data_IF_828176997856
#
_entry.id   IF_828176997856
#
_cell.length_a   1.000
_cell.length_b   1.000
_cell.length_c   1.000
_cell.angle_alpha   90.00
_cell.angle_beta   90.00
_cell.angle_gamma   90.00
#
_symmetry.space_group_name_H-M   'P 1'
#
loop_
_entity.id
_entity.type
_entity.pdbx_description
1 polymer ?
#
# COMPACT_ATOMS: atom_id res chain seq x y z
N UNK A 1 -8.42 -10.90 20.82
CA UNK A 1 -9.54 -9.35 20.71
C UNK A 1 -8.58 -8.70 20.35
N UNK A 2 -8.80 -7.70 19.31
CA UNK A 2 -7.81 -6.73 18.80
C UNK A 2 -7.84 -5.86 19.81
N UNK A 3 -6.89 -4.97 20.36
CA UNK A 3 -7.33 -3.94 21.38
C UNK A 3 -7.12 -2.45 20.47
N UNK A 4 -8.06 -2.18 20.39
CA UNK A 4 -8.71 -0.79 19.32
C UNK A 4 -8.02 0.46 19.99
N UNK A 5 -7.96 0.75 20.95
CA UNK A 5 -7.00 1.72 21.43
C UNK A 5 -5.86 1.38 21.38
N UNK A 6 -4.81 0.47 21.95
CA UNK A 6 -3.39 0.28 21.20
C UNK A 6 -3.30 0.63 19.58
N UNK A 7 -4.18 0.29 18.85
CA UNK A 7 -4.43 0.48 17.44
C UNK A 7 -4.61 1.94 16.92
N UNK A 8 -5.68 2.87 17.99
CA UNK A 8 -5.50 4.21 17.45
C UNK A 8 -4.41 4.74 18.31
N UNK A 9 -3.84 4.71 19.22
CA UNK A 9 -2.44 5.24 19.09
C UNK A 9 -1.47 4.78 18.66
N UNK A 10 -1.22 3.65 17.90
CA UNK A 10 0.15 3.65 17.03
C UNK A 10 -0.40 4.45 15.33
N UNK A 11 -1.45 4.63 15.29
CA UNK A 11 -2.08 5.07 13.95
C UNK A 11 -1.45 6.61 14.14
N UNK A 12 -2.04 7.16 14.88
CA UNK A 12 -1.55 8.38 15.35
C UNK A 12 -0.43 8.62 16.26
N UNK A 13 0.58 8.04 16.44
CA UNK A 13 1.75 8.40 16.57
C UNK A 13 2.44 8.10 15.11
N UNK A 14 2.26 7.78 14.40
CA UNK A 14 2.65 7.77 12.77
C UNK A 14 2.35 8.95 12.09
N UNK A 15 1.47 9.72 12.01
CA UNK A 15 0.42 10.36 11.15
C UNK A 15 0.62 11.62 11.49
N UNK A 16 0.11 12.18 13.37
CA UNK A 16 0.28 13.49 13.65
C UNK A 16 1.55 14.32 13.35
N UNK A 17 2.80 13.44 13.72
CA UNK A 17 3.88 14.24 13.70
C UNK A 17 4.06 15.09 11.76
N UNK A 18 3.70 14.32 10.66
CA UNK A 18 3.74 14.50 9.60
C UNK A 18 2.50 15.91 9.34
N UNK A 19 1.59 15.60 10.12
CA UNK A 19 1.36 17.46 10.32
C UNK A 19 1.30 18.39 11.29
N UNK A 20 2.47 18.26 12.09
CA UNK A 20 3.14 19.28 12.87
C UNK A 20 4.62 19.51 11.58
N UNK A 21 5.24 18.63 10.87
CA UNK A 21 5.93 18.90 10.25
C UNK A 21 5.62 20.37 8.76
N UNK A 22 3.69 19.81 8.52
CA UNK A 22 3.56 20.73 7.55
C UNK A 22 2.70 22.09 8.27
N UNK A 23 2.94 22.61 9.88
CA UNK A 23 2.77 23.42 10.51
C UNK A 23 1.70 23.82 10.71
N UNK A 24 0.84 22.27 11.00
CA UNK A 24 -0.38 21.98 11.97
C UNK A 24 -0.13 22.24 13.55
N UNK A 25 -1.41 22.77 13.91
CA UNK A 25 -0.99 22.21 15.55
C UNK A 25 -1.68 21.33 16.01
N UNK A 26 -1.11 20.17 16.29
CA UNK A 26 -2.18 19.38 16.67
C UNK A 26 -2.89 19.07 18.13
N UNK A 27 -3.74 18.30 18.75
CA UNK A 27 -4.51 18.08 19.83
C UNK A 27 -4.79 16.77 19.60
N UNK A 28 -4.38 15.64 19.98
CA UNK A 28 -5.21 14.48 20.39
C UNK A 28 -5.85 14.45 21.12
N UNK A 29 -7.24 13.86 21.18
CA UNK A 29 -8.58 13.50 22.34
C UNK A 29 -8.69 14.80 22.67
N UNK A 30 -9.25 15.58 21.89
CA UNK A 30 -9.43 17.20 22.08
C UNK A 30 -10.27 17.19 23.18
N UNK A 31 -10.73 17.76 23.88
CA UNK A 31 -11.77 17.93 25.19
C UNK A 31 -12.37 19.36 24.36
N UNK A 32 -13.88 19.47 24.77
CA UNK A 32 -14.94 19.91 24.03
C UNK A 32 -14.43 21.15 23.89
N UNK A 33 -13.42 21.88 24.25
CA UNK A 33 -13.13 23.46 23.88
C UNK A 33 -12.07 23.64 23.68
N UNK A 34 -11.48 22.57 22.82
CA UNK A 34 -10.63 22.90 21.21
C UNK A 34 -10.88 22.23 19.98
N UNK A 35 -12.73 22.14 20.21
CA UNK A 35 -13.67 21.92 18.85
C UNK A 35 -14.34 22.85 19.20
N UNK A 36 -15.03 23.20 17.60
CA UNK A 36 -15.73 24.07 17.82
C UNK A 36 -17.02 23.74 17.96
N UNK A 37 -18.00 24.49 18.10
CA UNK A 37 -19.53 24.44 18.58
C UNK A 37 -20.26 23.76 17.79
N UNK A 38 -19.84 23.15 16.13
CA UNK A 38 -20.33 22.61 15.58
C UNK A 38 -20.00 21.24 15.52
N UNK A 39 -18.94 20.49 16.21
CA UNK A 39 -18.12 19.21 16.43
C UNK A 39 -18.35 19.15 17.88
N UNK A 40 -19.17 20.02 19.23
CA UNK A 40 -18.71 20.10 20.47
C UNK A 40 -19.44 18.99 20.69
N UNK A 41 -19.99 17.88 20.44
CA UNK A 41 -20.46 16.64 21.06
C UNK A 41 -19.91 15.86 19.87
N UNK A 42 -19.01 15.39 19.54
CA UNK A 42 -18.34 14.40 18.44
C UNK A 42 -17.11 14.37 19.03
N UNK A 43 -16.71 12.96 19.51
CA UNK A 43 -15.32 12.81 19.94
C UNK A 43 -14.40 12.01 19.53
N UNK A 44 -13.54 13.14 18.47
CA UNK A 44 -12.60 13.05 17.73
C UNK A 44 -11.24 12.23 18.19
N UNK A 45 -10.48 11.47 17.37
CA UNK A 45 -9.38 10.66 17.84
C UNK A 45 -8.22 11.96 18.33
N UNK A 46 -8.47 12.55 16.93
CA UNK A 46 -7.86 14.03 17.21
C UNK A 46 -7.86 15.49 16.03
N UNK A 47 -7.37 16.77 16.32
CA UNK A 47 -8.12 17.61 15.87
C UNK A 47 -6.80 18.96 15.38
N UNK A 48 -6.26 18.98 14.12
CA UNK A 48 -5.39 19.73 13.74
C UNK A 48 -5.61 20.88 12.83
N UNK A 49 -5.02 22.09 13.41
CA UNK A 49 -5.04 23.48 13.13
C UNK A 49 -4.14 23.99 12.19
N UNK A 50 -4.36 24.27 11.16
CA UNK A 50 -3.40 24.67 9.97
C UNK A 50 -4.19 25.94 9.92
N UNK A 51 -2.89 26.51 8.51
CA UNK A 51 -3.10 28.26 8.54
C UNK A 51 -4.06 28.03 7.43
N UNK A 52 -3.89 27.53 6.59
CA UNK A 52 -5.43 27.59 5.42
C UNK A 52 -6.74 26.45 5.83
N UNK A 53 -6.34 25.50 6.65
CA UNK A 53 -7.73 24.66 6.73
C UNK A 53 -7.61 23.67 8.21
N UNK A 54 -8.47 23.06 8.53
CA UNK A 54 -8.56 22.24 9.68
C UNK A 54 -9.11 20.94 9.03
N UNK A 55 -8.27 20.20 10.09
CA UNK A 55 -8.02 18.54 10.20
C UNK A 55 -8.80 18.12 11.30
N UNK A 56 -10.13 17.21 11.13
CA UNK A 56 -10.61 16.34 12.13
C UNK A 56 -9.94 14.61 11.56
N UNK A 57 -9.41 14.14 12.73
CA UNK A 57 -8.38 12.84 12.43
C UNK A 57 -9.53 12.10 12.69
N UNK A 58 -9.78 10.62 12.16
CA UNK A 58 -10.39 9.48 12.81
C UNK A 58 -9.55 8.38 12.40
N UNK A 59 -9.26 7.68 13.11
CA UNK A 59 -8.92 6.07 13.18
C UNK A 59 -10.10 4.91 13.15
N UNK A 60 -9.91 4.09 11.79
CA UNK A 60 -11.00 3.52 11.33
C UNK A 60 -10.40 2.08 11.86
N UNK A 61 -10.45 0.89 12.93
CA UNK A 61 -9.84 -0.30 12.54
C UNK A 61 -11.07 -1.46 12.15
N UNK A 62 -10.37 -2.12 11.01
CA UNK A 62 -11.25 -2.76 10.55
C UNK A 62 -11.68 -4.04 11.24
N UNK A 63 -13.37 -4.01 11.07
CA UNK A 63 -14.13 -4.71 11.55
C UNK A 63 -14.61 -4.28 13.08
N UNK A 64 -14.45 -2.97 13.16
CA UNK A 64 -15.18 -1.73 13.75
C UNK A 64 -16.78 -1.73 13.42
N UNK A 65 -17.54 -2.10 14.21
CA UNK A 65 -19.13 -1.89 13.68
C UNK A 65 -19.56 -0.41 13.06
N UNK A 66 -19.00 0.66 14.16
CA UNK A 66 -19.39 1.51 14.15
C UNK A 66 -18.81 3.07 13.56
N UNK A 67 -17.54 2.12 12.98
CA UNK A 67 -16.83 3.25 11.79
C UNK A 67 -17.51 3.68 10.59
N UNK A 68 -18.16 2.92 9.98
CA UNK A 68 -19.06 3.33 8.89
C UNK A 68 -20.05 4.71 9.21
N UNK A 69 -20.78 4.37 10.31
CA UNK A 69 -21.53 5.49 11.12
C UNK A 69 -21.22 6.73 11.24
N UNK A 70 -19.66 6.78 12.16
CA UNK A 70 -18.79 7.19 12.87
C UNK A 70 -18.51 8.41 11.74
N UNK A 71 -17.56 7.99 10.58
CA UNK A 71 -17.74 8.53 9.15
C UNK A 71 -18.58 9.62 8.74
N UNK A 72 -19.72 8.96 8.60
CA UNK A 72 -20.95 9.44 8.08
C UNK A 72 -21.55 10.49 8.22
N UNK A 73 -21.88 10.38 9.69
CA UNK A 73 -22.46 11.39 10.82
C UNK A 73 -21.18 13.02 10.33
N UNK A 74 -19.68 12.53 10.67
CA UNK A 74 -18.66 13.12 10.48
C UNK A 74 -18.84 14.39 9.26
N UNK A 75 -19.15 13.83 8.03
CA UNK A 75 -19.20 13.72 6.71
C UNK A 75 -20.35 15.12 6.63
N UNK A 76 -21.28 14.74 7.02
CA UNK A 76 -22.36 15.53 7.14
C UNK A 76 -22.84 16.70 8.38
N UNK A 77 -22.07 16.89 9.12
CA UNK A 77 -21.44 17.64 9.88
C UNK A 77 -20.50 18.98 9.19
N UNK A 78 -19.51 18.42 8.52
CA UNK A 78 -18.75 19.12 8.05
C UNK A 78 -19.26 19.81 6.31
N UNK A 79 -20.83 19.26 5.58
CA UNK A 79 -20.65 20.15 4.86
C UNK A 79 -21.17 21.41 4.19
N UNK A 80 -21.27 22.03 5.88
CA UNK A 80 -21.53 23.46 6.26
C UNK A 80 -20.02 24.24 6.60
N UNK A 81 -18.47 23.47 6.67
CA UNK A 81 -17.82 24.26 7.26
C UNK A 81 -16.52 23.56 6.03
N UNK A 82 -15.95 24.25 4.94
CA UNK A 82 -15.30 23.94 4.02
C UNK A 82 -13.84 24.57 4.52
N UNK A 83 -13.59 25.29 5.57
CA UNK A 83 -12.73 25.34 6.85
C UNK A 83 -12.26 24.08 7.08
N UNK A 84 -12.63 23.40 6.93
CA UNK A 84 -12.33 21.76 8.15
C UNK A 84 -12.18 20.53 6.94
N UNK A 85 -11.85 19.70 7.08
CA UNK A 85 -11.77 19.00 6.45
C UNK A 85 -11.52 17.26 7.48
N UNK A 86 -12.00 15.86 7.06
CA UNK A 86 -12.17 14.57 7.79
C UNK A 86 -10.63 14.15 6.84
N UNK A 87 -9.87 13.85 7.56
CA UNK A 87 -8.94 12.61 7.57
C UNK A 87 -9.01 11.41 8.60
N UNK A 88 -9.12 10.28 7.61
CA UNK A 88 -9.01 8.83 7.63
C UNK A 88 -8.16 8.39 7.55
N UNK A 89 -7.63 7.72 9.13
CA UNK A 89 -6.17 6.97 9.31
C UNK A 89 -6.83 5.32 9.50
N UNK A 90 -6.96 4.14 8.78
CA UNK A 90 -7.14 3.06 8.91
C UNK A 90 -6.04 2.58 9.67
N UNK A 91 -6.19 2.18 10.66
CA UNK A 91 -5.88 1.67 11.85
C UNK A 91 -5.96 0.09 11.95
N UNK A 92 -4.94 -0.74 12.60
CA UNK A 92 -5.28 -1.76 12.88
C UNK A 92 -4.01 -3.28 11.61
N UNK A 93 -3.47 -2.97 11.15
CA UNK A 93 -2.13 -3.03 10.76
C UNK A 93 -1.09 -2.60 11.32
N UNK A 94 -0.60 -3.44 12.55
CA UNK A 94 0.89 -2.99 12.56
C UNK A 94 1.58 -3.70 10.82
N UNK A 95 1.92 -2.53 10.33
CA UNK A 95 2.04 -2.43 9.06
C UNK A 95 3.35 -3.77 8.65
N UNK A 96 2.73 -5.19 8.31
CA UNK A 96 3.52 -6.41 7.96
C UNK A 96 4.51 -5.26 7.05
N UNK A 97 5.54 -4.98 7.62
CA UNK A 97 7.10 -4.79 6.54
C UNK A 97 6.82 -6.00 6.09
N UNK A 98 6.91 -6.37 5.05
CA UNK A 98 7.46 -7.33 4.22
C UNK A 98 8.99 -7.04 3.68
N UNK A 99 10.03 -8.03 4.45
CA UNK A 99 10.96 -8.05 4.49
C UNK A 99 11.81 -7.67 3.32
N UNK A 100 12.83 -6.42 2.62
CA UNK A 100 13.36 -6.93 1.61
C UNK A 100 14.12 -8.35 1.42
N UNK A 101 13.61 -9.04 0.56
CA UNK A 101 14.48 -10.32 0.24
C UNK A 101 15.68 -10.32 -0.34
N UNK A 102 16.16 -11.07 0.48
CA UNK A 102 17.49 -11.47 -0.48
C UNK A 102 18.14 -11.39 -1.91
N UNK A 103 19.23 -10.75 -2.71
CA UNK A 103 18.86 -11.29 -3.70
C UNK A 103 19.19 -12.98 -4.47
N UNK A 104 20.38 -13.83 -3.14
CA UNK A 104 20.08 -14.70 -3.63
C UNK A 104 18.63 -15.47 -3.71
N UNK A 105 18.07 -15.12 -2.80
CA UNK A 105 16.69 -15.50 -2.61
C UNK A 105 15.80 -15.49 -3.73
N UNK A 106 15.84 -14.04 -4.10
CA UNK A 106 14.99 -13.94 -5.96
C UNK A 106 15.69 -14.52 -6.67
N UNK A 107 16.94 -14.77 -6.91
CA UNK A 107 17.44 -15.07 -7.73
C UNK A 107 17.26 -17.16 -8.03
N UNK A 108 17.57 -17.57 -6.77
CA UNK A 108 16.81 -18.84 -6.95
C UNK A 108 14.94 -19.12 -6.98
N UNK A 109 14.43 -18.20 -6.70
CA UNK A 109 13.16 -18.35 -6.88
C UNK A 109 12.79 -18.35 -8.64
N UNK A 110 13.39 -17.06 -9.19
CA UNK A 110 13.17 -16.78 -10.52
C UNK A 110 13.72 -18.14 -11.66
N UNK A 111 14.96 -18.25 -11.20
CA UNK A 111 15.60 -19.56 -11.70
C UNK A 111 14.65 -21.05 -11.78
N UNK A 112 13.87 -21.07 -10.96
CA UNK A 112 12.67 -22.48 -10.46
C UNK A 112 11.47 -21.77 -11.28
N UNK A 113 11.11 -20.77 -11.83
CA UNK A 113 9.67 -20.43 -12.72
C UNK A 113 9.79 -21.26 -13.95
N UNK A 114 10.96 -21.44 -14.55
CA UNK A 114 10.48 -22.41 -16.00
C UNK A 114 10.36 -24.19 -15.27
N UNK A 115 10.94 -24.43 -14.36
CA UNK A 115 10.43 -25.69 -13.51
C UNK A 115 9.18 -26.49 -13.12
N UNK A 116 8.36 -25.46 -12.98
CA UNK A 116 7.00 -25.54 -12.20
C UNK A 116 6.37 -25.90 -13.20
N UNK A 117 5.41 -27.18 -13.20
CA UNK A 117 4.52 -27.54 -13.61
C UNK A 117 3.03 -27.40 -13.70
N UNK A 118 3.06 -26.55 -12.94
CA UNK A 118 1.95 -25.84 -13.07
C UNK A 118 1.75 -23.87 -13.17
N UNK A 119 1.10 -23.81 -14.30
CA UNK A 119 1.43 -22.64 -14.58
C UNK A 119 0.90 -21.49 -13.96
N UNK A 120 -0.11 -21.59 -13.05
CA UNK A 120 -0.64 -20.51 -12.08
C UNK A 120 0.75 -20.70 -10.94
N UNK A 121 1.20 -21.76 -10.17
CA UNK A 121 2.06 -21.28 -9.38
C UNK A 121 3.28 -20.78 -10.17
N UNK A 122 3.78 -21.08 -11.63
CA UNK A 122 4.53 -20.40 -12.11
C UNK A 122 4.15 -18.59 -11.99
N UNK A 123 3.11 -18.05 -12.27
CA UNK A 123 2.57 -17.18 -12.48
C UNK A 123 2.59 -16.34 -10.83
N UNK A 124 2.01 -17.25 -10.13
CA UNK A 124 2.13 -16.66 -8.60
C UNK A 124 3.62 -16.40 -8.25
N UNK A 125 4.81 -17.52 -8.31
CA UNK A 125 5.76 -17.10 -7.94
C UNK A 125 6.90 -15.93 -8.86
N UNK A 126 6.28 -15.82 -10.03
CA UNK A 126 6.67 -14.78 -10.86
C UNK A 126 6.48 -13.52 -10.81
N UNK A 127 4.90 -13.68 -10.02
CA UNK A 127 4.59 -12.00 -9.39
C UNK A 127 4.99 -12.05 -7.35
N UNK A 128 5.27 -12.81 -6.93
CA UNK A 128 6.07 -12.44 -5.78
C UNK A 128 7.71 -12.15 -5.99
N UNK A 129 8.17 -12.52 -7.33
CA UNK A 129 10.02 -12.32 -7.48
C UNK A 129 9.55 -10.71 -8.26
N UNK A 130 8.72 -10.57 -9.41
CA UNK A 130 8.17 -9.01 -9.82
C UNK A 130 8.29 -7.96 -8.42
N UNK A 131 7.03 -8.22 -7.29
CA UNK A 131 7.21 -7.50 -6.12
C UNK A 131 8.77 -7.28 -5.33
N UNK A 132 9.22 -8.70 -4.77
CA UNK A 132 10.68 -8.69 -4.63
C UNK A 132 11.85 -7.51 -5.26
N UNK A 133 11.85 -7.62 -6.86
CA UNK A 133 12.47 -7.08 -7.00
C UNK A 133 12.12 -5.75 -7.00
N UNK A 134 10.69 -4.87 -7.57
CA UNK A 134 10.51 -4.10 -7.37
C UNK A 134 10.70 -3.06 -6.07
N UNK A 135 10.40 -4.17 -4.63
CA UNK A 135 11.31 -3.84 -3.37
C UNK A 135 12.62 -3.29 -3.39
N UNK A 136 13.34 -4.19 -3.84
CA UNK A 136 14.90 -3.98 -4.03
C UNK A 136 15.42 -2.76 -4.76
N UNK A 137 14.25 -1.87 -6.12
CA UNK A 137 14.78 -1.42 -6.70
C UNK A 137 14.31 -0.40 -6.19
N UNK A 138 13.22 0.37 -5.53
CA UNK A 138 12.18 1.15 -5.10
C UNK A 138 11.71 1.17 -3.75
N UNK A 139 13.23 0.58 -2.30
CA UNK A 139 12.29 0.49 -1.21
C UNK A 139 11.82 2.04 -0.33
N UNK A 140 11.95 2.73 -0.57
CA UNK A 140 11.11 4.17 -0.03
C UNK A 140 9.34 3.60 -0.42
N UNK A 141 9.09 3.57 -1.77
CA UNK A 141 7.93 3.39 -2.34
C UNK A 141 7.11 1.95 -1.77
N UNK A 142 8.18 1.00 -1.39
CA UNK A 142 7.53 -0.24 -1.04
C UNK A 142 7.56 -1.14 0.13
N UNK A 143 7.55 -0.21 1.24
CA UNK A 143 7.68 -0.36 2.57
C UNK A 143 6.34 -1.06 2.86
N UNK A 144 5.45 -0.96 2.21
CA UNK A 144 4.03 -1.60 2.94
C UNK A 144 3.93 -2.80 1.76
N UNK A 145 2.81 -3.84 2.18
CA UNK A 145 2.28 -4.33 0.08
C UNK A 145 1.64 -3.28 -0.41
N UNK A 146 2.14 -3.57 -2.06
CA UNK A 146 1.42 -2.73 -2.51
C UNK A 146 0.30 -3.92 -3.90
N UNK A 147 -0.15 -3.18 -4.55
CA UNK A 147 -1.34 -3.65 -5.30
C UNK A 147 -0.92 -3.96 -6.72
N UNK A 148 -0.92 -5.19 -7.67
CA UNK A 148 -0.31 -5.56 -8.30
C UNK A 148 -0.19 -4.41 -9.22
N UNK A 149 -1.09 -3.49 -9.58
CA UNK A 149 -1.48 -2.56 -10.25
C UNK A 149 -0.29 -1.14 -10.30
N UNK A 150 -0.11 -1.10 -8.49
CA UNK A 150 0.67 -0.50 -8.65
C UNK A 150 2.09 -0.54 -8.21
N UNK A 151 2.82 -2.34 -8.17
CA UNK A 151 3.90 -2.57 -8.76
C UNK A 151 4.34 -2.31 -9.98
N UNK A 152 3.18 -2.24 -10.93
CA UNK A 152 3.03 -2.06 -12.34
C UNK A 152 3.90 -0.83 -12.80
N UNK A 153 3.11 0.25 -11.88
CA UNK A 153 3.06 1.77 -12.08
C UNK A 153 4.48 2.00 -11.23
N UNK A 154 5.22 1.66 -10.73
CA UNK A 154 6.15 1.98 -10.06
C UNK A 154 7.17 1.56 -11.19
N UNK A 155 7.35 0.20 -11.54
CA UNK A 155 8.30 -0.52 -12.56
C UNK A 155 8.70 0.34 -13.75
N UNK A 156 7.56 1.23 -14.31
CA UNK A 156 7.52 1.98 -15.57
C UNK A 156 7.71 3.27 -15.55
N UNK A 157 7.59 3.54 -14.22
CA UNK A 157 7.90 5.00 -13.64
C UNK A 157 9.26 5.24 -13.44
N UNK A 158 10.23 4.27 -13.11
CA UNK A 158 11.62 4.13 -13.32
C UNK A 158 12.08 3.65 -13.96
N UNK A 159 11.51 3.26 -15.05
CA UNK A 159 11.99 3.32 -16.43
C UNK A 159 12.60 1.97 -16.48
N UNK A 160 12.24 0.88 -15.36
CA UNK A 160 12.70 -0.28 -15.40
C UNK A 160 11.95 -1.21 -16.65
N UNK A 161 10.90 -1.04 -17.06
CA UNK A 161 10.01 -2.24 -18.11
C UNK A 161 9.88 -0.80 -19.11
N UNK A 162 9.99 -1.49 -20.34
CA UNK A 162 9.35 -0.80 -21.49
C UNK A 162 7.59 -0.51 -21.25
N UNK A 163 6.63 0.61 -22.09
CA UNK A 163 5.63 0.46 -22.34
C UNK A 163 5.18 -1.20 -22.52
N UNK A 164 5.34 -1.55 -23.74
CA UNK A 164 4.76 -3.21 -23.93
C UNK A 164 5.10 -3.89 -22.80
N UNK A 165 6.17 -4.41 -22.03
CA UNK A 165 5.99 -4.91 -20.85
C UNK A 165 4.96 -4.64 -20.00
N UNK A 166 5.22 -3.10 -19.62
CA UNK A 166 4.05 -2.53 -18.86
C UNK A 166 2.54 -3.02 -19.00
N UNK A 167 2.23 -3.11 -20.47
CA UNK A 167 0.74 -3.70 -20.98
C UNK A 167 0.82 -5.32 -20.53
N UNK A 168 1.69 -6.15 -20.64
CA UNK A 168 1.76 -7.20 -20.61
C UNK A 168 1.33 -7.52 -19.20
N UNK A 169 2.33 -6.62 -18.63
CA UNK A 169 2.36 -6.64 -16.79
C UNK A 169 0.70 -6.80 -15.82
N UNK A 170 -0.03 -5.36 -16.60
CA UNK A 170 -1.17 -5.08 -16.18
C UNK A 170 -2.15 -6.67 -16.37
N UNK A 171 -1.84 -7.15 -18.19
CA UNK A 171 -2.88 -8.02 -18.17
C UNK A 171 -2.77 -9.44 -17.80
N UNK A 172 -1.45 -9.78 -17.01
CA UNK A 172 -0.97 -10.79 -16.14
C UNK A 172 -1.16 -10.50 -14.55
N UNK A 173 -1.56 -9.20 -14.03
CA UNK A 173 -2.18 -9.10 -12.83
C UNK A 173 -3.14 -9.21 -12.81
N UNK A 174 -4.28 -9.08 -13.67
CA UNK A 174 -5.55 -9.49 -13.42
C UNK A 174 -6.10 -11.17 -13.99
N UNK A 175 -4.99 -11.83 -14.77
CA UNK A 175 -5.20 -13.00 -14.26
C UNK A 175 -4.48 -13.70 -13.07
N UNK A 176 -3.39 -13.16 -12.31
CA UNK A 176 -3.12 -13.51 -10.96
C UNK A 176 -4.57 -13.37 -10.03
N UNK A 177 -5.20 -12.19 -10.13
CA UNK A 177 -6.23 -11.93 -9.45
C UNK A 177 -7.00 -13.08 -9.22
N UNK A 178 -7.64 -13.58 -10.32
CA UNK A 178 -8.47 -13.93 -10.80
C UNK A 178 -8.35 -15.58 -10.35
N UNK A 179 -7.19 -16.19 -10.48
CA UNK A 179 -6.15 -17.20 -9.75
C UNK A 179 -6.49 -17.04 -7.97
N UNK A 180 -5.86 -16.00 -7.70
CA UNK A 180 -5.87 -15.61 -6.28
C UNK A 180 -7.32 -15.75 -5.85
N UNK A 181 -7.92 -14.87 -6.31
CA UNK A 181 -9.97 -14.90 -5.96
C UNK A 181 -10.42 -16.27 -6.16
N UNK A 182 -10.03 -17.54 -6.64
CA UNK A 182 -10.41 -18.72 -6.56
C UNK A 182 -11.09 -19.02 -8.02
N UNK A 183 -10.74 -18.62 -9.49
CA UNK A 183 -10.78 -18.93 -10.53
C UNK A 183 -9.59 -19.78 -10.56
N UNK A 184 -9.63 -21.33 -10.27
CA UNK A 184 -8.86 -22.25 -9.88
C UNK A 184 -9.04 -22.77 -11.69
N UNK A 185 -9.89 -23.04 -12.55
CA UNK A 185 -9.71 -23.33 -13.38
C UNK A 185 -9.16 -22.34 -14.72
N UNK A 186 -8.65 -21.69 -14.17
CA UNK A 186 -8.05 -20.53 -15.21
C UNK A 186 -6.73 -20.61 -15.63
N UNK A 187 -6.70 -21.52 -16.50
CA UNK A 187 -4.79 -21.48 -17.17
C UNK A 187 -4.42 -19.82 -17.39
N UNK A 188 -3.53 -19.71 -17.10
CA UNK A 188 -2.25 -18.46 -17.60
C UNK A 188 -2.01 -18.71 -19.01
N UNK A 189 -2.24 -17.63 -20.04
CA UNK A 189 -1.78 -17.92 -21.88
C UNK A 189 -0.33 -17.96 -21.60
N UNK A 190 0.05 -19.50 -22.02
CA UNK A 190 1.34 -19.73 -22.08
C UNK A 190 2.55 -18.67 -22.57
N UNK A 191 2.36 -17.84 -23.75
CA UNK A 191 2.61 -17.48 -24.15
C UNK A 191 3.21 -15.79 -22.99
N UNK A 192 2.15 -15.25 -22.78
CA UNK A 192 2.19 -14.07 -21.85
C UNK A 192 2.61 -14.42 -20.37
N UNK A 193 2.67 -15.92 -19.76
CA UNK A 193 3.63 -16.19 -18.92
C UNK A 193 5.32 -16.47 -19.02
N UNK A 194 5.23 -16.77 -20.02
CA UNK A 194 6.53 -17.43 -20.85
C UNK A 194 7.55 -15.79 -20.72
N UNK A 195 6.47 -14.53 -21.37
CA UNK A 195 7.43 -13.34 -21.60
C UNK A 195 6.82 -12.67 -20.08
N UNK A 196 6.45 -13.05 -19.25
CA UNK A 196 6.06 -12.68 -17.69
C UNK A 196 7.77 -12.74 -16.91
N UNK A 197 7.75 -14.45 -17.22
CA UNK A 197 9.37 -15.01 -16.45
C UNK A 197 10.31 -14.41 -17.51
N UNK A 198 10.20 -14.13 -18.44
CA UNK A 198 11.99 -13.48 -19.78
C UNK A 198 11.24 -12.08 -18.69
N UNK A 199 10.77 -11.52 -18.90
CA UNK A 199 10.69 -9.44 -18.01
C UNK A 199 11.70 -9.94 -16.16
N UNK A 200 10.71 -11.05 -16.00
CA UNK A 200 11.25 -11.54 -14.26
C UNK A 200 12.64 -11.17 -14.36
N UNK A 201 12.94 -12.28 -15.33
CA UNK A 201 15.31 -12.56 -15.43
C UNK A 201 15.87 -11.12 -16.20
N UNK A 202 14.78 -10.21 -16.95
CA UNK A 202 15.93 -8.98 -17.51
C UNK A 202 15.53 -8.09 -16.01
N UNK A 203 14.63 -8.23 -15.35
CA UNK A 203 14.60 -7.27 -14.00
C UNK A 203 15.86 -7.68 -13.02
N UNK A 204 16.32 -8.95 -12.69
CA UNK A 204 16.88 -9.37 -11.86
C UNK A 204 18.24 -9.21 -12.79
N UNK A 205 18.29 -9.49 -13.73
CA UNK A 205 19.84 -9.31 -13.67
C UNK A 205 19.97 -7.34 -14.45
N UNK A 206 18.83 -6.10 -14.07
CA UNK A 206 19.10 -5.36 -14.02
C UNK A 206 19.59 -4.98 -12.58
N UNK A 207 18.61 -5.20 -11.84
CA UNK A 207 19.02 -5.35 -10.09
C UNK A 207 20.37 -5.80 -9.68
N UNK A 208 20.64 -6.74 -10.53
CA UNK A 208 22.13 -7.31 -10.14
C UNK A 208 23.33 -5.84 -10.32
N UNK A 209 23.12 -5.77 -11.62
CA UNK A 209 23.64 -4.20 -12.37
C UNK A 209 24.13 -3.41 -11.50
N UNK A 210 22.81 -3.14 -10.74
CA UNK A 210 22.86 -2.00 -10.18
C UNK A 210 23.25 -1.62 -8.74
N UNK A 211 23.45 -3.13 -8.21
CA UNK A 211 24.22 -3.25 -6.69
C UNK A 211 25.38 -3.22 -7.22
N UNK A 212 25.92 -4.51 -8.13
CA UNK A 212 27.20 -4.27 -8.49
C UNK A 212 27.78 -2.66 -8.72
N UNK A 213 27.57 -1.65 -9.23
CA UNK A 213 27.87 -0.79 -9.80
C UNK A 213 27.55 0.39 -8.18
N UNK A 214 27.27 0.09 -7.46
CA UNK A 214 26.74 0.90 -6.22
C UNK A 214 25.74 1.74 -6.56
N UNK A 215 24.48 1.69 -6.91
CA UNK A 215 23.38 2.87 -6.95
C UNK A 215 22.49 2.36 -6.37
N UNK A 216 22.36 1.00 -6.01
CA UNK A 216 22.09 0.85 -4.21
C UNK A 216 22.41 0.01 -3.90
#
# INVERSE_FOLDING_TARGET
MVDFAAVEKTALDEYLPRLNARGYRVVRRPAKQDLPAFLADYDADAVARGPDDNIIVEVITKGSPTAKSKIRRLREILVGHPDWRLEVIYGGEGERQVPIASLSSIEQTVANLDKLADARAALLLAWASLEAIARNLEPSETTRPQTPGRVVELLAAGGFVTPTQAELLRNMADVRNQVIHGNVDLQPPAGQLQELIATTGGLLSLLKTQRHAGML
#
